data_IF_101194928184
#
_entry.id   IF_101194928184
#
_cell.length_a   1.000
_cell.length_b   1.000
_cell.length_c   1.000
_cell.angle_alpha   90.00
_cell.angle_beta   90.00
_cell.angle_gamma   90.00
#
_symmetry.space_group_name_H-M   'P 1'
#
loop_
_entity.id
_entity.type
_entity.pdbx_description
1 polymer ?
#
# COMPACT_ATOMS: atom_id res chain seq x y z
N UNK A 1 6.96 -2.82 14.16
CA UNK A 1 6.76 -1.99 12.79
C UNK A 1 7.88 -2.53 12.04
N UNK A 2 7.76 -2.89 10.62
CA UNK A 2 9.17 -2.74 9.96
C UNK A 2 10.08 -1.14 9.77
N UNK A 3 10.75 -1.71 9.90
CA UNK A 3 11.80 0.19 9.77
C UNK A 3 12.14 0.51 8.04
N UNK A 4 11.80 -0.35 7.14
CA UNK A 4 12.17 -0.09 5.70
C UNK A 4 11.34 -1.16 5.00
N UNK A 5 10.97 -0.42 3.79
CA UNK A 5 9.63 -0.88 2.56
C UNK A 5 10.61 -0.87 1.37
N UNK A 6 10.29 -1.79 0.50
CA UNK A 6 10.93 -1.66 -0.93
C UNK A 6 9.95 -0.16 -1.44
N UNK A 7 8.49 -0.13 -0.75
CA UNK A 7 7.52 0.94 -1.42
C UNK A 7 6.30 0.99 0.16
N UNK A 8 6.14 2.27 -0.22
CA UNK A 8 5.05 2.73 0.79
C UNK A 8 4.22 3.48 0.39
N UNK A 9 3.05 2.97 0.29
CA UNK A 9 1.80 3.31 -0.84
C UNK A 9 1.28 4.32 0.36
N UNK A 10 1.02 5.82 0.28
CA UNK A 10 0.32 6.52 1.30
C UNK A 10 -1.05 7.06 0.62
N UNK A 11 -2.09 6.61 1.42
CA UNK A 11 -3.71 6.84 1.12
C UNK A 11 -4.35 5.03 0.50
N UNK A 12 -5.18 5.29 1.57
CA UNK A 12 -6.02 3.76 0.96
C UNK A 12 -7.44 4.11 0.43
N UNK A 13 -7.21 5.16 -0.23
CA UNK A 13 -8.33 5.59 -1.94
C UNK A 13 -8.31 4.63 -3.19
N UNK A 14 -9.15 4.12 -3.97
CA UNK A 14 -9.30 3.35 -5.06
C UNK A 14 -7.82 3.62 -5.88
N UNK A 15 -7.47 4.78 -5.72
CA UNK A 15 -5.72 4.72 -6.67
C UNK A 15 -4.90 4.13 -6.14
N UNK A 16 -4.66 4.57 -4.51
CA UNK A 16 -3.29 3.70 -3.89
C UNK A 16 -4.42 1.88 -2.98
N UNK A 17 -5.10 1.72 -3.34
CA UNK A 17 -5.49 0.10 -3.33
C UNK A 17 -5.05 -0.10 -4.65
N UNK A 18 -5.77 0.30 -6.00
CA UNK A 18 -4.65 0.04 -7.28
C UNK A 18 -3.66 -0.24 -7.48
N UNK A 19 -2.93 0.63 -6.88
CA UNK A 19 -1.41 0.68 -7.04
C UNK A 19 -0.44 0.00 -6.16
N UNK A 20 -1.18 -0.32 -4.71
CA UNK A 20 -0.56 -1.76 -3.93
C UNK A 20 -0.99 -2.81 -4.71
N UNK A 21 -2.28 -2.80 -4.96
CA UNK A 21 -2.28 -4.11 -5.92
C UNK A 21 -1.48 -4.64 -6.94
N UNK A 22 -1.66 -3.75 -8.16
CA UNK A 22 -0.77 -3.98 -8.96
C UNK A 22 0.72 -4.39 -8.65
N UNK A 23 1.35 -3.85 -7.84
CA UNK A 23 2.90 -3.69 -6.99
C UNK A 23 2.90 -5.53 -6.51
N UNK A 24 1.83 -5.62 -5.95
CA UNK A 24 1.72 -7.25 -5.11
C UNK A 24 1.52 -8.08 -6.11
N UNK A 25 0.89 -8.13 -7.33
CA UNK A 25 1.17 -8.80 -8.75
C UNK A 25 2.00 -8.95 -9.08
N UNK A 26 2.72 -7.81 -9.71
CA UNK A 26 3.59 -7.59 -10.13
C UNK A 26 4.98 -8.55 -9.71
N UNK A 27 4.90 -8.86 -8.10
CA UNK A 27 5.73 -9.83 -7.13
C UNK A 27 6.10 -9.00 -6.33
N UNK A 28 5.99 -8.01 -6.23
CA UNK A 28 6.48 -7.39 -4.69
C UNK A 28 5.92 -7.81 -3.80
N UNK A 29 7.32 -7.72 -2.51
CA UNK A 29 6.42 -8.73 -1.41
C UNK A 29 6.74 -8.00 -0.16
N UNK A 30 7.40 -6.74 -0.49
CA UNK A 30 7.71 -6.25 0.86
C UNK A 30 7.30 -4.31 0.41
N UNK A 31 5.93 -4.27 0.43
CA UNK A 31 5.08 -3.27 -0.10
C UNK A 31 4.31 -2.75 1.09
N UNK A 32 4.13 -1.46 1.46
CA UNK A 32 2.92 -1.15 2.81
C UNK A 32 2.45 -0.29 2.48
N UNK A 33 1.46 0.12 2.85
CA UNK A 33 0.43 0.81 3.24
C UNK A 33 0.18 1.68 4.36
N UNK A 34 -0.44 2.73 4.39
CA UNK A 34 -0.72 3.79 5.50
C UNK A 34 -1.94 4.79 4.70
N UNK A 35 -3.06 4.51 5.44
CA UNK A 35 -4.55 5.44 5.96
C UNK A 35 -4.08 6.07 7.05
N UNK A 36 -4.90 7.06 6.91
CA UNK A 36 -4.86 8.30 8.28
C UNK A 36 -5.72 7.65 8.98
N UNK A 37 -7.06 6.83 8.55
CA UNK A 37 -8.01 6.76 9.23
C UNK A 37 -8.34 4.98 8.60
N UNK A 38 -9.78 4.69 8.50
CA UNK A 38 -9.99 3.37 7.85
C UNK A 38 -9.89 3.52 6.71
N UNK A 39 -9.65 2.05 5.79
CA UNK A 39 -10.00 1.89 4.37
C UNK A 39 -11.59 1.68 3.78
N UNK A 40 -11.73 2.84 3.42
CA UNK A 40 -13.10 3.17 2.92
C UNK A 40 -14.01 3.54 4.17
N UNK A 41 -15.64 4.04 4.16
CA UNK A 41 -16.13 4.33 5.34
C UNK A 41 -17.10 3.33 5.46
#
# INVERSE_FOLDING_TARGET
>A
MKTHAQAVVIGGGVIGCSILYHLTKLGWTDVVMLERDELTS
#
